data_IF_450755387805
#
_entry.id   IF_450755387805
#
_cell.length_a   1.000
_cell.length_b   1.000
_cell.length_c   1.000
_cell.angle_alpha   90.00
_cell.angle_beta   90.00
_cell.angle_gamma   90.00
#
_symmetry.space_group_name_H-M   'P 1'
#
loop_
_entity.id
_entity.type
_entity.pdbx_description
1 polymer ?
#
# COMPACT_ATOMS: atom_id res chain seq x y z
N UNK A 1 -27.15 -10.37 -26.71
CA UNK A 1 -26.83 -10.70 -25.47
C UNK A 1 -25.61 -9.92 -25.40
N UNK A 2 -25.69 -8.57 -24.96
CA UNK A 2 -23.62 -7.74 -24.91
C UNK A 2 -23.29 -8.17 -23.84
N UNK A 3 -22.49 -8.85 -24.05
CA UNK A 3 -21.20 -9.39 -22.57
C UNK A 3 -20.47 -7.61 -22.49
N UNK A 4 -20.83 -6.71 -21.32
CA UNK A 4 -20.27 -5.59 -20.84
C UNK A 4 -18.67 -5.80 -20.67
N UNK A 5 -17.80 -5.44 -21.46
CA UNK A 5 -16.23 -5.61 -20.83
C UNK A 5 -15.98 -4.87 -19.45
N UNK A 6 -16.47 -5.67 -18.39
CA UNK A 6 -15.87 -5.03 -17.39
C UNK A 6 -14.28 -5.32 -17.42
N UNK A 7 -14.32 -3.50 -17.68
CA UNK A 7 -12.50 -2.97 -17.51
C UNK A 7 -11.92 -3.46 -16.30
N UNK A 8 -10.85 -4.56 -16.22
CA UNK A 8 -9.87 -4.63 -15.65
C UNK A 8 -9.49 -3.78 -15.09
N UNK A 9 -9.45 -2.71 -13.84
CA UNK A 9 -8.61 -1.37 -13.13
C UNK A 9 -7.39 -2.57 -12.79
N UNK A 10 -6.42 -1.75 -13.48
CA UNK A 10 -5.24 -1.93 -12.93
C UNK A 10 -4.81 -0.07 -13.02
N UNK A 11 -4.50 -0.08 -11.58
CA UNK A 11 -3.71 0.88 -10.72
C UNK A 11 -2.50 1.17 -10.87
N UNK A 12 -1.73 1.83 -11.41
CA UNK A 12 -0.36 2.22 -11.09
C UNK A 12 -0.31 3.06 -9.90
N UNK A 13 0.35 2.42 -9.02
CA UNK A 13 1.10 3.17 -7.67
C UNK A 13 2.30 3.18 -7.28
N UNK A 14 3.00 4.35 -7.08
CA UNK A 14 3.90 4.71 -6.56
C UNK A 14 3.77 5.36 -5.25
N UNK A 15 4.94 4.35 -4.21
CA UNK A 15 4.73 4.58 -2.31
C UNK A 15 5.93 5.19 -2.28
N UNK A 16 6.15 5.79 -1.36
CA UNK A 16 7.17 6.22 -0.14
C UNK A 16 6.43 6.10 0.99
N UNK A 17 7.47 5.22 1.19
CA UNK A 17 7.48 4.79 3.21
C UNK A 17 7.85 6.06 3.96
N UNK A 18 7.67 6.37 5.04
CA UNK A 18 7.88 7.29 5.86
C UNK A 18 7.49 6.77 7.77
N UNK A 19 8.44 7.31 8.62
CA UNK A 19 7.82 7.36 9.74
C UNK A 19 7.04 8.03 10.17
N UNK A 20 6.24 7.54 11.20
CA UNK A 20 5.06 9.02 11.44
C UNK A 20 5.19 9.67 11.73
N UNK A 21 4.16 11.13 11.32
CA UNK A 21 4.29 12.27 11.22
C UNK A 21 5.25 12.86 12.26
N UNK A 22 5.83 13.95 11.85
CA UNK A 22 5.99 14.98 12.80
C UNK A 22 5.52 15.74 13.48
N UNK A 23 3.97 16.03 13.12
CA UNK A 23 3.37 16.52 13.64
C UNK A 23 2.28 15.99 13.86
N UNK A 24 1.23 16.61 14.66
CA UNK A 24 -0.38 15.51 15.32
C UNK A 24 -0.87 15.82 14.11
N UNK A 25 -1.45 17.24 13.72
CA UNK A 25 -2.05 16.88 12.25
C UNK A 25 -1.83 18.06 11.33
N UNK A 26 -2.20 17.52 10.03
CA UNK A 26 -1.51 18.25 9.34
C UNK A 26 -2.30 19.50 8.43
N UNK A 27 -3.63 19.57 9.09
CA UNK A 27 -4.24 20.77 8.59
C UNK A 27 -4.26 22.00 10.03
N UNK A 28 -3.85 21.85 10.86
CA UNK A 28 -4.40 23.08 11.81
C UNK A 28 -2.65 23.17 12.05
N UNK A 29 -1.12 22.67 11.87
CA UNK A 29 -0.13 22.87 11.61
C UNK A 29 0.40 23.55 10.77
N UNK A 30 0.98 24.87 10.79
CA UNK A 30 1.72 25.49 9.43
C UNK A 30 2.89 24.96 9.17
N UNK A 31 3.52 24.45 8.44
CA UNK A 31 5.14 25.00 8.72
C UNK A 31 5.50 25.67 7.53
N UNK A 32 7.13 25.70 7.60
CA UNK A 32 7.38 26.93 6.48
C UNK A 32 8.15 25.88 5.34
N UNK A 33 7.97 25.94 3.95
CA UNK A 33 6.61 26.39 3.96
C UNK A 33 5.18 25.21 3.82
N UNK A 34 3.70 26.54 4.17
CA UNK A 34 3.07 25.38 4.21
C UNK A 34 2.21 24.77 2.68
N UNK A 35 1.99 23.67 3.18
CA UNK A 35 1.06 22.89 2.02
C UNK A 35 0.27 24.08 0.84
N UNK A 36 0.46 24.24 -0.40
CA UNK A 36 -0.11 24.95 -0.81
C UNK A 36 -1.75 24.59 -0.88
N UNK A 37 -2.66 23.51 -0.53
CA UNK A 37 -3.52 22.73 -0.19
C UNK A 37 -3.40 21.34 0.47
N UNK A 38 -4.59 21.38 1.65
CA UNK A 38 -4.39 20.21 2.54
C UNK A 38 -5.69 19.89 2.71
N UNK A 39 -6.09 18.46 2.47
CA UNK A 39 -7.50 18.22 2.31
C UNK A 39 -7.37 16.64 3.43
N UNK A 40 -8.15 16.53 4.25
CA UNK A 40 -8.31 15.37 5.20
C UNK A 40 -9.70 14.74 4.39
N UNK A 41 -9.50 13.08 3.71
CA UNK A 41 -10.16 12.31 3.59
C UNK A 41 -10.75 11.48 4.62
N UNK A 42 -10.36 11.37 5.91
CA UNK A 42 -11.12 10.94 7.21
C UNK A 42 -10.12 9.77 7.44
N UNK A 43 -10.65 9.07 8.22
CA UNK A 43 -10.23 7.77 8.94
C UNK A 43 -10.97 6.63 8.54
N UNK A 44 -10.19 5.40 8.67
CA UNK A 44 -10.93 4.47 7.80
C UNK A 44 -10.59 3.27 8.74
N UNK A 45 -10.72 2.13 9.10
CA UNK A 45 -10.24 0.70 9.34
C UNK A 45 -10.38 -0.37 8.33
N UNK A 46 -9.16 -0.42 8.14
CA UNK A 46 -9.08 -1.59 6.76
C UNK A 46 -8.72 -3.04 7.31
N UNK A 47 -9.19 -4.12 7.15
CA UNK A 47 -8.86 -5.61 7.18
C UNK A 47 -8.45 -6.40 6.51
N UNK A 48 -7.20 -6.85 6.30
CA UNK A 48 -6.65 -7.31 5.31
C UNK A 48 -6.40 -8.29 5.62
N UNK A 49 -6.73 -9.67 5.01
CA UNK A 49 -6.32 -11.37 5.37
C UNK A 49 -5.45 -11.27 4.10
N UNK A 50 -3.79 -11.52 4.18
CA UNK A 50 -2.99 -12.04 3.23
C UNK A 50 -2.80 -13.18 3.02
N UNK A 51 -2.86 -13.81 1.42
CA UNK A 51 -2.70 -15.27 0.83
C UNK A 51 -1.03 -15.60 0.22
N UNK A 52 -0.63 -16.37 0.32
CA UNK A 52 0.15 -16.88 -0.37
C UNK A 52 0.45 -18.45 -0.67
N UNK A 53 1.05 -18.79 -1.48
CA UNK A 53 1.55 -20.16 -1.27
C UNK A 53 3.43 -20.51 -0.37
N UNK A 54 3.59 -20.50 0.70
CA UNK A 54 4.83 -20.66 1.19
C UNK A 54 5.96 -19.65 0.72
N UNK A 55 5.18 -18.37 0.77
CA UNK A 55 6.42 -17.20 0.09
C UNK A 55 6.38 -17.42 -0.93
N UNK A 56 5.86 -18.18 -2.35
CA UNK A 56 6.25 -18.02 -3.67
C UNK A 56 5.92 -16.67 -4.34
N UNK A 57 4.70 -15.98 -3.95
CA UNK A 57 4.38 -14.84 -4.37
C UNK A 57 4.73 -13.61 -3.85
N UNK A 58 5.32 -13.86 -2.24
CA UNK A 58 5.78 -12.85 -1.58
C UNK A 58 7.15 -12.47 -2.05
N UNK A 59 7.94 -13.58 -2.76
CA UNK A 59 9.02 -13.50 -3.08
C UNK A 59 9.25 -13.37 -4.41
N UNK A 60 8.03 -13.25 -5.19
CA UNK A 60 8.13 -12.97 -6.25
C UNK A 60 7.55 -11.85 -6.62
N UNK A 61 7.79 -10.70 -5.43
CA UNK A 61 6.90 -8.99 -5.51
C UNK A 61 5.50 -9.20 -5.52
N UNK A 62 4.82 -10.46 -5.79
CA UNK A 62 3.39 -10.48 -5.76
C UNK A 62 2.93 -10.65 -4.10
N UNK A 63 1.65 -9.60 -3.73
CA UNK A 63 0.82 -9.83 -2.38
C UNK A 63 -0.48 -9.51 -2.80
N UNK A 64 -1.23 -11.21 -2.39
CA UNK A 64 -2.71 -11.37 -2.77
C UNK A 64 -2.93 -10.91 -1.29
N UNK A 65 -4.53 -10.13 -1.59
CA UNK A 65 -5.16 -9.80 0.41
C UNK A 65 -6.81 -9.93 -0.05
N UNK A 66 -7.13 -10.39 0.69
CA UNK A 66 -8.67 -10.07 1.05
C UNK A 66 -8.46 -8.77 2.14
N UNK A 67 -8.93 -7.20 1.35
CA UNK A 67 -9.17 -6.55 2.09
C UNK A 67 -10.62 -5.71 2.28
N UNK A 68 -11.47 -6.46 3.76
CA UNK A 68 -12.67 -5.91 3.74
C UNK A 68 -13.72 -6.39 2.76
N UNK A 69 -13.24 -7.88 2.58
CA UNK A 69 -13.51 -9.02 2.21
C UNK A 69 -13.89 -8.71 0.18
N UNK A 70 -12.92 -8.18 -0.41
CA UNK A 70 -12.85 -7.85 -1.62
C UNK A 70 -11.45 -8.10 -1.62
N UNK A 71 -11.29 -8.85 -3.06
CA UNK A 71 -9.83 -9.52 -3.59
C UNK A 71 -8.94 -8.34 -3.71
N UNK A 72 -7.41 -8.00 -3.83
CA UNK A 72 -6.94 -7.22 -4.43
C UNK A 72 -5.37 -8.18 -5.00
N UNK A 73 -5.20 -7.41 -5.15
CA UNK A 73 -3.20 -8.13 -5.59
C UNK A 73 -2.82 -6.62 -6.02
N UNK A 74 -1.58 -6.88 -5.46
CA UNK A 74 -0.31 -5.61 -5.42
C UNK A 74 0.75 -6.42 -6.10
N UNK A 75 0.93 -6.19 -7.55
CA UNK A 75 2.29 -6.32 -8.40
C UNK A 75 3.26 -5.95 -8.25
N UNK A 76 4.77 -5.97 -7.66
CA UNK A 76 6.13 -5.12 -8.16
C UNK A 76 6.24 -4.75 -9.20
N UNK A 77 6.58 -3.76 -9.50
CA UNK A 77 6.91 -3.29 -11.10
C UNK A 77 8.28 -2.68 -10.90
N UNK A 78 8.97 -2.31 -9.57
CA UNK A 78 10.27 -1.18 -9.56
C UNK A 78 10.54 -0.76 -8.21
N UNK A 79 11.74 -0.56 -7.99
CA UNK A 79 11.84 0.78 -6.67
C UNK A 79 12.76 -0.38 -6.00
N UNK A 80 12.68 -0.04 -4.48
CA UNK A 80 13.39 -0.92 -3.50
C UNK A 80 12.35 -1.04 -2.66
N UNK A 81 12.56 -1.31 -1.00
CA UNK A 81 11.79 -1.37 -0.17
C UNK A 81 10.91 -0.23 0.00
N UNK A 82 11.67 0.85 0.47
CA UNK A 82 10.85 2.05 0.90
C UNK A 82 10.53 3.38 -0.66
N UNK A 83 10.64 3.07 -1.38
CA UNK A 83 10.55 3.22 -2.68
C UNK A 83 9.98 2.24 -3.81
N UNK A 84 8.84 2.25 -3.99
CA UNK A 84 8.13 0.96 -4.46
C UNK A 84 7.02 1.06 -5.45
N UNK A 85 7.23 0.71 -6.76
CA UNK A 85 6.12 1.15 -7.69
C UNK A 85 5.44 -0.48 -7.83
N UNK A 86 3.66 -0.62 -8.23
CA UNK A 86 3.23 -1.13 -8.03
C UNK A 86 1.83 -1.06 -9.15
N UNK A 87 1.42 -2.26 -9.25
CA UNK A 87 0.53 -2.41 -10.65
C UNK A 87 -0.38 -2.81 -9.43
N UNK A 88 -1.59 -2.94 -9.11
CA UNK A 88 -2.61 -2.72 -8.49
C UNK A 88 -3.99 -3.95 -9.03
N UNK A 89 -4.02 -4.77 -8.65
CA UNK A 89 -5.65 -5.35 -9.40
C UNK A 89 -6.53 -5.62 -8.31
N UNK A 90 -8.25 -5.14 -8.47
CA UNK A 90 -9.14 -5.57 -7.63
C UNK A 90 -10.17 -6.49 -8.58
N UNK A 91 -9.76 -6.65 -10.08
CA UNK A 91 -10.50 -7.80 -10.48
C UNK A 91 -9.92 -9.04 -9.98
N UNK A 92 -11.49 -10.45 -9.69
CA UNK A 92 -10.76 -11.53 -9.42
C UNK A 92 -10.18 -12.39 -10.61
N UNK A 93 -10.79 -12.12 -11.95
CA UNK A 93 -10.43 -12.72 -13.31
C UNK A 93 -9.18 -12.04 -13.79
N UNK A 94 -8.63 -10.89 -13.19
CA UNK A 94 -7.21 -10.43 -13.64
C UNK A 94 -6.24 -10.81 -12.46
N UNK A 95 -6.90 -10.73 -11.36
CA UNK A 95 -5.59 -11.20 -10.33
C UNK A 95 -5.36 -13.12 -10.93
N UNK A 96 -6.32 -13.94 -11.15
CA UNK A 96 -6.32 -15.40 -11.27
C UNK A 96 -4.91 -15.11 -12.44
N UNK A 97 -5.24 -14.13 -13.46
CA UNK A 97 -4.19 -14.36 -14.53
C UNK A 97 -3.27 -13.91 -14.10
N UNK A 98 -2.84 -13.07 -13.17
CA UNK A 98 -1.38 -12.61 -13.59
C UNK A 98 -0.83 -13.17 -12.15
N UNK A 99 -1.47 -14.06 -11.39
CA UNK A 99 -0.95 -15.08 -10.82
C UNK A 99 -0.49 -15.90 -10.98
N UNK A 100 -1.12 -16.78 -12.08
CA UNK A 100 -1.30 -18.08 -12.57
C UNK A 100 0.36 -18.46 -13.62
N UNK A 101 0.72 -17.16 -14.06
CA UNK A 101 2.38 -17.53 -14.25
C UNK A 101 3.40 -17.76 -13.33
N UNK A 102 2.90 -17.68 -11.96
CA UNK A 102 3.99 -17.92 -11.12
C UNK A 102 3.18 -19.05 -10.12
N UNK A 103 2.00 -19.15 -10.30
CA UNK A 103 1.80 -20.58 -9.68
C UNK A 103 1.14 -21.38 -10.26
N UNK A 104 1.40 -21.74 -11.66
CA UNK A 104 1.09 -22.98 -12.86
C UNK A 104 0.28 -22.65 -13.20
N UNK A 105 -1.15 -22.56 -12.93
CA UNK A 105 -2.28 -22.93 -13.28
C UNK A 105 -3.33 -21.93 -12.65
N UNK A 106 -3.86 -20.67 -13.53
CA UNK A 106 -5.16 -20.36 -13.17
C UNK A 106 -6.13 -20.73 -12.00
N UNK A 107 -6.71 -20.11 -11.07
CA UNK A 107 -7.59 -20.83 -9.99
C UNK A 107 -8.58 -19.73 -9.67
N UNK A 108 -10.04 -19.65 -9.34
CA UNK A 108 -11.07 -18.78 -9.20
C UNK A 108 -10.38 -18.21 -8.13
N UNK A 109 -11.35 -17.11 -7.33
CA UNK A 109 -11.48 -16.70 -6.15
C UNK A 109 -12.25 -17.80 -5.15
N UNK A 110 -13.43 -18.24 -5.53
CA UNK A 110 -13.72 -19.43 -4.50
C UNK A 110 -12.58 -20.68 -4.21
N UNK A 111 -11.67 -20.53 -5.01
CA UNK A 111 -10.68 -21.39 -4.62
C UNK A 111 -9.43 -20.91 -4.06
N UNK A 112 -9.90 -19.49 -3.72
CA UNK A 112 -8.75 -18.33 -3.42
C UNK A 112 -7.49 -18.62 -3.90
N UNK A 113 -8.12 -18.86 -5.04
CA UNK A 113 -6.66 -18.84 -5.92
C UNK A 113 -5.66 -20.16 -5.71
N UNK A 114 -5.77 -20.86 -4.91
CA UNK A 114 -5.06 -21.98 -4.52
C UNK A 114 -4.04 -21.64 -3.73
N UNK A 115 -3.97 -20.49 -2.81
CA UNK A 115 -3.22 -19.77 -1.88
C UNK A 115 -3.62 -20.29 -0.41
N UNK A 116 -2.72 -19.91 0.54
CA UNK A 116 -3.45 -20.38 2.09
C UNK A 116 -3.27 -19.00 2.69
N UNK A 117 -4.26 -18.25 3.72
CA UNK A 117 -4.24 -17.27 3.97
C UNK A 117 -2.45 -17.46 5.22
N UNK A 118 -1.92 -16.56 5.08
CA UNK A 118 -0.37 -16.34 6.52
C UNK A 118 -0.79 -15.20 6.98
N UNK A 119 -1.45 -13.97 6.99
CA UNK A 119 -1.96 -13.37 8.40
C UNK A 119 -3.18 -12.56 7.84
N UNK A 120 -3.45 -12.05 9.00
CA UNK A 120 -4.60 -11.16 9.16
C UNK A 120 -3.96 -9.86 9.68
N UNK A 121 -4.54 -8.73 8.89
CA UNK A 121 -3.63 -7.23 9.82
C UNK A 121 -5.52 -6.67 9.71
N UNK A 122 -5.41 -6.05 11.29
CA UNK A 122 -5.94 -4.36 10.79
C UNK A 122 -5.54 -3.50 11.13
N UNK A 123 -5.82 -2.22 10.14
CA UNK A 123 -5.23 -0.98 10.11
C UNK A 123 -6.03 -0.22 10.33
N UNK A 124 -6.04 1.13 11.42
CA UNK A 124 -6.39 1.74 10.91
C UNK A 124 -5.75 2.92 10.37
N UNK A 125 -6.25 3.76 9.37
CA UNK A 125 -6.09 4.93 8.19
C UNK A 125 -6.36 6.21 8.40
N UNK A 126 -5.52 7.03 8.43
CA UNK A 126 -5.90 8.46 8.27
C UNK A 126 -5.42 8.62 6.97
N UNK A 127 -5.46 9.55 6.01
CA UNK A 127 -5.15 9.98 4.61
C UNK A 127 -5.94 11.53 4.44
N UNK A 128 -4.63 12.09 3.87
CA UNK A 128 -4.95 13.43 3.36
C UNK A 128 -4.98 12.79 1.72
N UNK A 129 -5.03 14.64 1.33
CA UNK A 129 -4.86 15.08 -0.02
C UNK A 129 -4.06 16.65 0.15
N UNK A 130 -3.05 16.69 -0.31
CA UNK A 130 -1.38 17.59 -0.32
C UNK A 130 -1.56 18.34 -1.81
N UNK A 131 -1.83 19.64 -1.60
CA UNK A 131 -1.14 20.03 -3.29
C UNK A 131 -2.28 19.42 -4.27
N UNK A 132 -3.18 19.39 -4.12
CA UNK A 132 -4.37 18.38 -5.09
C UNK A 132 -3.86 17.25 -5.44
N UNK A 133 -2.48 16.92 -5.02
CA UNK A 133 -1.83 15.95 -6.33
C UNK A 133 -1.30 14.41 -5.51
N UNK A 134 -1.01 14.92 -3.63
CA UNK A 134 -0.24 14.00 -3.06
C UNK A 134 -1.03 13.62 -2.18
N UNK A 135 -1.47 11.92 -2.17
CA UNK A 135 -2.12 11.04 -1.33
C UNK A 135 -1.28 11.04 0.23
N UNK A 136 -0.92 11.37 1.31
CA UNK A 136 -0.52 11.47 2.40
C UNK A 136 -1.55 10.20 3.34
N UNK A 137 -0.58 9.31 3.77
CA UNK A 137 -1.43 7.86 4.36
C UNK A 137 -0.60 7.89 5.67
N UNK A 138 -1.42 7.74 6.59
CA UNK A 138 -0.68 7.23 7.78
C UNK A 138 -1.36 5.76 8.59
N UNK A 139 -0.82 5.19 8.27
CA UNK A 139 -1.31 3.98 9.07
C UNK A 139 -0.89 3.36 10.47
N UNK A 140 -1.86 3.06 10.98
CA UNK A 140 -1.90 2.90 12.74
C UNK A 140 -2.26 1.12 12.76
N UNK A 141 -1.31 0.06 12.86
CA UNK A 141 -2.21 -1.62 12.96
C UNK A 141 -2.41 -1.81 14.40
N UNK A 142 -3.23 -2.56 14.55
CA UNK A 142 -3.82 -3.71 15.85
C UNK A 142 -2.82 -3.72 16.99
N UNK A 143 -1.84 -4.07 16.15
CA UNK A 143 -0.73 -4.14 17.10
C UNK A 143 0.65 -2.82 17.84
N UNK A 144 -0.58 -1.60 17.16
CA UNK A 144 0.70 -0.73 17.78
C UNK A 144 1.97 -0.02 16.38
N UNK A 145 2.45 -0.54 15.56
CA UNK A 145 2.88 -0.62 14.87
C UNK A 145 2.75 0.86 13.81
N UNK A 146 3.06 2.12 13.41
CA UNK A 146 2.94 2.81 12.58
C UNK A 146 3.48 3.08 12.03
N UNK A 147 3.10 3.38 10.19
CA UNK A 147 3.90 3.70 9.14
C UNK A 147 3.00 4.83 8.34
N UNK A 148 4.11 5.27 7.68
CA UNK A 148 3.35 6.40 6.73
C UNK A 148 3.61 5.85 5.50
N UNK A 149 3.03 6.32 4.64
CA UNK A 149 2.80 6.08 3.10
C UNK A 149 2.53 7.05 1.86
N UNK A 150 3.52 8.03 1.62
CA UNK A 150 3.02 9.03 0.52
C UNK A 150 2.50 8.41 -0.68
N UNK A 151 1.50 8.80 -1.43
CA UNK A 151 0.67 7.64 -2.52
C UNK A 151 0.53 8.79 -4.07
N UNK A 152 0.92 8.20 -4.82
CA UNK A 152 0.66 9.10 -6.19
C UNK A 152 0.29 8.42 -7.35
N UNK A 153 -0.86 8.18 -8.88
CA UNK A 153 -1.54 7.39 -9.35
C UNK A 153 -0.12 7.15 -10.79
N UNK A 154 0.58 7.90 -11.06
CA UNK A 154 1.31 8.10 -12.52
C UNK A 154 2.52 7.74 -12.92
N UNK A 155 2.59 6.74 -13.49
CA UNK A 155 4.66 6.85 -12.93
C UNK A 155 5.84 7.09 -13.80
N UNK A 156 5.49 8.53 -14.42
CA UNK A 156 6.88 8.43 -15.71
C UNK A 156 7.35 9.56 -15.10
N UNK A 157 7.86 10.49 -14.02
CA UNK A 157 8.31 11.37 -13.44
C UNK A 157 7.99 11.56 -12.06
N UNK A 158 7.57 10.26 -10.68
CA UNK A 158 7.12 10.61 -9.61
C UNK A 158 7.96 10.34 -8.81
N UNK A 159 9.26 9.89 -8.83
CA UNK A 159 10.47 9.90 -7.74
C UNK A 159 10.79 11.25 -7.25
N UNK A 160 11.31 11.78 -8.37
CA UNK A 160 11.51 13.47 -8.22
C UNK A 160 10.54 13.99 -7.57
N UNK A 161 9.54 14.00 -8.03
CA UNK A 161 8.12 14.81 -7.65
C UNK A 161 7.82 14.36 -6.02
N UNK A 162 7.88 13.34 -5.72
CA UNK A 162 7.62 12.89 -4.54
C UNK A 162 8.81 13.23 -3.64
N UNK A 163 10.38 13.06 -3.91
CA UNK A 163 11.41 13.62 -3.41
C UNK A 163 11.23 14.96 -3.01
N UNK A 164 11.23 15.81 -4.25
CA UNK A 164 10.85 17.32 -3.94
C UNK A 164 9.95 17.64 -2.77
N UNK A 165 9.00 16.80 -3.03
CA UNK A 165 7.40 17.48 -2.22
C UNK A 165 7.73 16.56 -0.61
N UNK A 166 8.53 15.56 -0.48
CA UNK A 166 8.83 15.40 1.10
C UNK A 166 9.71 16.43 1.41
N UNK A 167 11.04 16.81 0.72
CA UNK A 167 11.83 18.09 1.11
C UNK A 167 11.16 19.00 1.50
N UNK A 168 10.44 19.81 0.81
CA UNK A 168 9.79 20.79 0.46
C UNK A 168 8.97 21.21 1.81
N UNK A 169 8.47 20.19 2.03
CA UNK A 169 7.43 19.80 3.29
C UNK A 169 7.91 19.17 4.71
N UNK A 170 9.40 18.80 4.74
CA UNK A 170 10.02 18.40 5.81
C UNK A 170 9.74 18.54 7.10
N UNK A 171 9.08 19.53 7.13
CA UNK A 171 8.76 19.38 8.48
C UNK A 171 7.51 18.62 9.28
N UNK A 172 6.88 18.23 8.46
CA UNK A 172 5.76 17.37 8.26
C UNK A 172 5.90 15.86 8.69
N UNK A 173 7.44 15.25 8.16
CA UNK A 173 7.72 14.01 7.95
C UNK A 173 8.92 13.77 8.71
N UNK A 174 9.06 12.48 9.78
CA UNK A 174 10.05 11.86 10.49
C UNK A 174 11.29 11.62 9.22
N UNK A 175 12.34 12.26 10.03
CA UNK A 175 13.18 11.24 9.44
C UNK A 175 13.83 9.73 9.68
N UNK A 176 14.68 8.84 9.15
CA UNK A 176 14.64 7.67 9.22
C UNK A 176 14.74 6.67 8.40
N UNK A 177 14.41 5.31 8.63
CA UNK A 177 14.58 4.30 8.16
C UNK A 177 13.68 3.63 8.23
N UNK A 178 11.64 3.94 7.88
CA UNK A 178 10.76 3.16 7.84
C UNK A 178 10.75 1.71 7.83
N UNK A 179 9.86 1.34 8.73
CA UNK A 179 9.80 -0.34 8.61
C UNK A 179 7.95 -0.47 7.94
N UNK A 180 7.81 -1.08 6.89
CA UNK A 180 6.27 -1.54 6.43
C UNK A 180 5.97 -2.71 7.65
N UNK A 181 4.50 -2.63 7.34
CA UNK A 181 3.24 -3.22 8.21
C UNK A 181 3.46 -4.73 8.46
N UNK A 182 4.10 -5.67 7.62
CA UNK A 182 3.87 -6.43 7.22
C UNK A 182 5.68 -7.68 7.80
N UNK A 183 6.22 -6.61 7.75
CA UNK A 183 7.58 -6.87 8.08
C UNK A 183 7.97 -6.59 9.42
N UNK A 184 7.15 -5.36 10.15
CA UNK A 184 6.69 -5.75 11.81
C UNK A 184 5.93 -6.39 12.03
N UNK A 185 4.77 -7.05 11.11
CA UNK A 185 4.28 -7.99 12.29
C UNK A 185 4.97 -9.11 11.98
N UNK A 186 5.62 -9.83 11.31
CA UNK A 186 6.69 -10.71 11.40
C UNK A 186 7.72 -10.76 11.72
N UNK A 187 8.23 -9.38 12.23
CA UNK A 187 9.21 -9.61 13.55
C UNK A 187 9.23 -9.20 14.89
N UNK A 188 7.53 -9.24 15.23
CA UNK A 188 6.97 -9.12 16.70
C UNK A 188 6.89 -10.76 16.83
N UNK A 189 6.55 -11.90 16.14
CA UNK A 189 6.19 -12.96 16.16
C UNK A 189 7.37 -13.75 15.98
N UNK A 190 8.36 -13.13 16.18
CA UNK A 190 10.15 -13.95 15.84
C UNK A 190 10.47 -13.63 17.22
N UNK A 191 11.00 -14.83 17.78
CA UNK A 191 11.29 -14.36 19.11
C UNK A 191 13.06 -14.24 18.75
N UNK A 192 13.60 -13.10 19.25
CA UNK A 192 15.10 -12.94 19.71
C UNK A 192 15.59 -14.12 19.79
N UNK A 193 16.25 -14.50 18.88
CA UNK A 193 17.44 -15.34 18.79
C UNK A 193 18.48 -15.01 20.21
#
# INVERSE_FOLDING_TARGET
MSRSLQAAFCLLEVERKFLPLAVQDLITQHGNPPFRSIRALGRQTIHNVYYDRSSLLSSAGVWVRLRNGLWEAKVKRGGNYNNSRFEEFSDPQAISQKIAGIIGVPRTQQERFGLKPVTSLSTIRRSWVADDEFKIVVDTTDFGHTVGEQKQRTMQEMDDRIARFMERYSWAFRTGVPKGKLTAYFERDSPVS
#
